data_IF_023499488083
#
_entry.id   IF_023499488083
#
_cell.length_a   1.000
_cell.length_b   1.000
_cell.length_c   1.000
_cell.angle_alpha   90.00
_cell.angle_beta   90.00
_cell.angle_gamma   90.00
#
_symmetry.space_group_name_H-M   'P 1'
#
loop_
_entity.id
_entity.type
_entity.pdbx_description
1 polymer ?
#
# COMPACT_ATOMS: atom_id res chain seq x y z
N UNK A 1 -13.80 -32.80 9.28
CA UNK A 1 -14.15 -31.88 9.98
C UNK A 1 -12.95 -32.39 11.43
N UNK A 2 -11.94 -31.37 11.03
CA UNK A 2 -10.73 -31.48 11.33
C UNK A 2 -11.16 -30.65 12.62
N UNK A 3 -10.66 -31.62 13.95
CA UNK A 3 -10.87 -30.93 15.28
C UNK A 3 -9.81 -30.04 15.57
N UNK A 4 -10.05 -28.68 15.46
CA UNK A 4 -9.36 -27.57 16.08
C UNK A 4 -8.53 -27.48 17.19
N UNK A 5 -7.16 -27.71 17.14
CA UNK A 5 -6.18 -28.16 18.57
C UNK A 5 -7.14 -27.23 19.68
N UNK A 6 -7.40 -28.11 20.79
CA UNK A 6 -7.40 -27.29 21.83
C UNK A 6 -6.74 -26.30 22.71
N UNK A 7 -7.63 -24.94 22.10
CA UNK A 7 -6.42 -23.50 22.49
C UNK A 7 -5.98 -23.99 24.62
N UNK A 8 -4.99 -24.07 25.06
CA UNK A 8 -4.38 -24.34 26.60
C UNK A 8 -4.29 -22.61 26.80
N UNK A 9 -4.75 -22.68 27.99
CA UNK A 9 -4.55 -20.81 28.26
C UNK A 9 -3.38 -21.20 29.71
N UNK A 10 -2.63 -21.06 29.62
CA UNK A 10 -1.25 -21.11 30.94
C UNK A 10 -0.31 -20.26 31.08
N UNK A 11 0.22 -19.72 32.13
CA UNK A 11 1.42 -19.21 32.67
C UNK A 11 2.52 -20.18 32.62
N UNK A 12 3.60 -19.08 30.82
CA UNK A 12 4.84 -19.87 30.40
C UNK A 12 6.08 -19.13 31.59
N UNK A 13 6.53 -19.28 31.50
CA UNK A 13 8.38 -19.01 31.49
C UNK A 13 8.88 -18.38 30.62
N UNK A 14 8.86 -17.06 31.20
CA UNK A 14 9.67 -16.29 30.00
C UNK A 14 10.80 -16.32 29.53
N UNK A 15 11.74 -16.82 30.47
CA UNK A 15 13.16 -18.31 29.71
C UNK A 15 12.99 -18.56 28.93
N UNK A 16 11.72 -19.62 28.44
CA UNK A 16 11.39 -21.05 27.73
C UNK A 16 10.82 -19.93 26.25
N UNK A 17 10.37 -18.79 26.13
CA UNK A 17 10.09 -17.89 25.12
C UNK A 17 10.80 -16.88 24.16
N UNK A 18 11.32 -17.64 22.58
CA UNK A 18 11.91 -17.02 21.88
C UNK A 18 10.73 -15.93 21.12
N UNK A 19 11.45 -14.50 21.11
CA UNK A 19 11.03 -13.89 19.89
C UNK A 19 10.63 -14.46 18.32
N UNK A 20 9.55 -13.71 17.93
CA UNK A 20 9.80 -14.23 16.73
C UNK A 20 10.44 -14.26 15.43
N UNK A 21 10.41 -15.37 14.77
CA UNK A 21 11.69 -15.75 13.93
C UNK A 21 12.03 -14.44 12.96
N UNK A 22 10.59 -13.69 11.69
CA UNK A 22 10.49 -12.68 11.60
C UNK A 22 10.00 -11.45 12.32
N UNK A 23 10.90 -10.61 12.70
CA UNK A 23 10.28 -9.17 13.14
C UNK A 23 10.37 -8.30 12.21
N UNK A 24 9.07 -7.45 12.17
CA UNK A 24 8.65 -6.05 11.48
C UNK A 24 9.48 -5.46 12.24
N UNK A 25 10.58 -4.27 11.68
CA UNK A 25 11.26 -3.28 12.22
C UNK A 25 10.44 -2.22 13.04
N UNK A 26 8.99 -1.64 12.19
CA UNK A 26 8.41 -1.31 13.04
C UNK A 26 7.69 -1.32 14.13
N UNK A 27 7.79 -2.84 14.93
CA UNK A 27 7.17 -2.63 16.01
C UNK A 27 7.85 -2.65 17.13
N UNK A 28 9.14 -2.26 17.33
CA UNK A 28 9.92 -1.85 17.82
C UNK A 28 10.21 -0.91 18.55
N UNK A 29 9.22 0.23 18.16
CA UNK A 29 9.27 1.73 18.80
C UNK A 29 9.41 1.62 20.74
N UNK A 30 10.73 1.73 21.09
CA UNK A 30 10.65 1.21 22.58
C UNK A 30 9.77 2.06 23.50
N UNK A 31 9.30 3.23 23.22
CA UNK A 31 8.48 4.28 23.67
C UNK A 31 7.23 3.59 23.53
N UNK A 32 6.27 2.64 22.86
CA UNK A 32 5.18 2.24 22.78
C UNK A 32 5.28 1.11 23.61
N UNK A 33 6.59 0.81 23.50
CA UNK A 33 6.29 -0.87 24.60
C UNK A 33 6.89 0.15 26.55
N UNK A 34 7.22 0.75 26.25
CA UNK A 34 7.49 1.32 27.67
C UNK A 34 6.14 2.11 28.25
N UNK A 35 5.29 2.61 27.41
CA UNK A 35 3.60 2.61 27.82
C UNK A 35 2.81 1.71 28.06
N UNK A 36 3.00 0.07 26.85
CA UNK A 36 2.45 -0.72 27.39
C UNK A 36 2.72 -1.43 28.61
N UNK A 37 4.06 -1.48 29.26
CA UNK A 37 5.05 -2.06 30.34
C UNK A 37 3.82 -1.41 31.37
N UNK A 38 4.08 0.39 31.59
CA UNK A 38 3.17 1.14 32.43
C UNK A 38 2.05 0.40 32.87
N UNK A 39 1.24 0.36 31.74
CA UNK A 39 -0.17 -0.41 31.48
C UNK A 39 -0.49 -1.06 32.19
N UNK A 40 0.72 -2.61 32.09
CA UNK A 40 0.61 -3.99 32.09
C UNK A 40 1.21 -3.74 33.55
N UNK A 41 1.84 -3.15 34.12
CA UNK A 41 2.32 -3.03 35.78
C UNK A 41 0.74 -2.17 36.69
N UNK A 42 0.21 -1.56 36.19
CA UNK A 42 -1.37 -1.34 36.66
C UNK A 42 -2.58 -2.31 36.49
N UNK A 43 -2.60 -2.55 35.80
CA UNK A 43 -3.98 -3.08 35.61
C UNK A 43 -3.36 -5.00 34.99
N UNK A 44 -2.81 -5.59 35.02
CA UNK A 44 -2.61 -6.93 34.74
C UNK A 44 -2.48 -6.70 33.08
N UNK A 45 -1.80 -8.08 32.55
CA UNK A 45 -2.19 -8.10 30.87
C UNK A 45 -3.87 -8.75 30.59
N UNK A 46 -4.15 -8.15 30.27
CA UNK A 46 -5.61 -8.47 30.12
C UNK A 46 -6.28 -9.24 28.93
N UNK A 47 -5.07 -9.16 27.55
CA UNK A 47 -5.26 -10.40 26.94
C UNK A 47 -3.90 -10.92 26.67
N UNK A 48 -3.74 -12.24 26.71
CA UNK A 48 -2.56 -12.92 26.38
C UNK A 48 -1.73 -13.28 25.17
N UNK A 49 -1.03 -13.48 25.11
CA UNK A 49 0.40 -13.06 23.94
C UNK A 49 -0.29 -15.18 23.27
N UNK A 50 0.10 -15.54 21.66
CA UNK A 50 -0.64 -16.86 21.50
C UNK A 50 1.39 -17.08 21.26
N UNK A 51 1.54 -18.36 21.69
CA UNK A 51 2.76 -19.24 21.80
C UNK A 51 2.36 -20.39 20.88
N UNK A 52 3.51 -21.20 20.05
CA UNK A 52 3.74 -22.12 19.56
C UNK A 52 4.76 -23.28 19.94
N UNK A 53 4.32 -24.17 20.18
CA UNK A 53 5.15 -25.38 20.49
C UNK A 53 6.48 -25.36 19.90
N UNK A 54 8.00 -25.46 20.01
CA UNK A 54 9.19 -25.25 19.08
C UNK A 54 9.88 -25.94 20.03
N UNK A 55 9.86 -27.59 20.12
CA UNK A 55 10.43 -28.03 21.00
C UNK A 55 10.28 -27.97 22.21
N UNK A 56 11.19 -28.15 22.75
CA UNK A 56 11.17 -27.64 24.52
C UNK A 56 10.91 -26.41 24.70
N UNK A 57 10.71 -25.41 23.58
CA UNK A 57 10.88 -23.85 24.00
C UNK A 57 9.27 -23.57 23.11
N UNK A 58 8.93 -22.27 23.24
CA UNK A 58 7.91 -21.39 22.78
C UNK A 58 8.71 -20.34 21.77
N UNK A 59 8.07 -20.32 20.36
CA UNK A 59 8.13 -19.08 19.77
C UNK A 59 6.91 -18.16 20.09
N UNK A 60 6.89 -17.04 19.73
CA UNK A 60 5.82 -15.58 20.22
C UNK A 60 5.39 -15.97 18.40
N UNK A 61 3.46 -15.92 18.10
CA UNK A 61 3.22 -15.88 16.83
C UNK A 61 2.35 -14.46 17.24
N UNK A 62 1.98 -14.04 17.87
CA UNK A 62 1.27 -12.70 18.45
C UNK A 62 1.16 -12.16 19.57
N UNK A 63 1.31 -10.80 19.65
CA UNK A 63 1.64 -10.26 21.03
C UNK A 63 2.96 -10.15 21.07
N UNK A 64 3.70 -9.86 20.36
CA UNK A 64 5.20 -9.44 20.55
C UNK A 64 5.60 -7.99 21.44
N UNK A 65 4.79 -7.28 21.10
CA UNK A 65 5.38 -5.76 22.19
C UNK A 65 4.47 -6.39 23.76
N UNK A 66 3.80 -7.28 24.10
CA UNK A 66 3.46 -7.55 25.45
C UNK A 66 4.54 -8.60 26.04
N UNK A 67 5.03 -9.29 25.38
CA UNK A 67 6.46 -10.06 25.71
C UNK A 67 7.54 -9.21 25.72
N UNK A 68 7.78 -8.39 25.43
CA UNK A 68 8.86 -7.22 25.09
C UNK A 68 8.36 -6.40 26.52
N UNK A 69 6.99 -5.91 26.74
CA UNK A 69 6.84 -5.14 28.11
C UNK A 69 6.92 -5.90 29.42
N UNK A 70 6.69 -7.48 29.03
CA UNK A 70 6.92 -8.39 30.43
C UNK A 70 8.29 -8.57 30.96
N UNK A 71 8.98 -8.50 29.70
CA UNK A 71 10.33 -8.70 29.90
C UNK A 71 11.13 -7.49 30.29
N UNK A 72 10.67 -6.37 30.23
CA UNK A 72 11.00 -4.66 30.34
C UNK A 72 10.78 -4.89 32.20
N UNK A 73 9.70 -5.39 32.16
CA UNK A 73 9.07 -5.14 33.96
C UNK A 73 9.74 -6.52 34.75
N UNK A 74 10.17 -6.98 34.15
CA UNK A 74 11.48 -8.27 34.93
C UNK A 74 10.69 -9.93 35.48
N UNK A 75 9.31 -9.81 35.00
CA UNK A 75 8.55 -10.71 35.17
C UNK A 75 8.70 -12.20 35.05
N UNK A 76 8.59 -13.14 35.94
CA UNK A 76 9.16 -14.62 35.58
C UNK A 76 8.32 -14.92 34.73
N UNK A 77 6.68 -14.83 34.53
CA UNK A 77 5.96 -15.61 33.56
C UNK A 77 5.02 -14.85 33.31
N UNK A 78 4.30 -15.26 31.89
CA UNK A 78 3.22 -14.90 30.91
C UNK A 78 1.98 -15.30 30.89
N UNK A 79 1.08 -14.83 30.75
CA UNK A 79 -0.06 -15.61 30.30
C UNK A 79 -0.67 -15.97 28.59
N UNK A 80 -0.51 -17.07 28.63
CA UNK A 80 -0.25 -17.46 26.74
C UNK A 80 -1.18 -18.35 26.20
N UNK A 81 -1.54 -18.05 25.14
CA UNK A 81 -2.59 -18.74 24.41
C UNK A 81 -1.36 -20.25 24.02
N UNK A 82 -1.40 -21.64 24.45
CA UNK A 82 -0.21 -22.13 23.44
C UNK A 82 -0.92 -23.16 22.55
N UNK A 83 -0.56 -23.07 21.43
CA UNK A 83 -0.90 -24.12 20.48
C UNK A 83 0.29 -24.35 19.68
N UNK A 84 -0.08 -26.25 19.42
CA UNK A 84 0.74 -26.85 18.34
C UNK A 84 0.41 -26.42 17.25
N UNK A 85 1.26 -25.77 16.34
CA UNK A 85 1.01 -25.52 14.57
C UNK A 85 2.65 -25.68 13.99
N UNK A 86 1.98 -26.14 12.64
CA UNK A 86 2.80 -25.98 11.81
C UNK A 86 3.75 -24.58 11.64
N UNK A 87 5.05 -24.63 10.54
CA UNK A 87 5.82 -23.43 10.61
C UNK A 87 4.53 -22.43 9.45
N UNK A 88 3.68 -23.41 8.59
CA UNK A 88 2.67 -22.70 7.23
C UNK A 88 1.62 -22.12 8.42
N UNK A 89 1.01 -22.70 9.55
CA UNK A 89 -0.07 -22.23 10.37
C UNK A 89 0.36 -21.19 11.30
N UNK A 90 1.38 -21.68 11.63
CA UNK A 90 2.18 -20.30 12.29
C UNK A 90 2.38 -18.99 11.52
N UNK A 91 2.63 -19.13 10.17
CA UNK A 91 3.01 -17.74 9.26
C UNK A 91 1.74 -17.40 8.71
N UNK A 92 0.57 -18.08 8.40
CA UNK A 92 -0.72 -17.61 8.08
C UNK A 92 -1.57 -16.99 9.70
N UNK A 93 -1.16 -17.71 10.81
CA UNK A 93 -1.29 -16.66 12.15
C UNK A 93 -0.83 -15.47 12.02
N UNK A 94 0.32 -15.39 11.59
CA UNK A 94 1.09 -13.80 12.01
C UNK A 94 0.57 -12.92 10.73
N UNK A 95 0.47 -13.55 9.69
CA UNK A 95 0.23 -12.59 8.50
C UNK A 95 -1.37 -12.17 8.78
N UNK A 96 -2.28 -13.06 9.05
CA UNK A 96 -3.86 -12.36 9.13
C UNK A 96 -3.92 -11.45 10.69
N UNK A 97 -2.76 -11.43 11.60
CA UNK A 97 -2.90 -10.56 12.60
C UNK A 97 -2.46 -9.52 12.12
N UNK A 98 -1.26 -9.60 11.34
CA UNK A 98 -0.89 -7.95 10.79
C UNK A 98 -1.96 -7.42 9.72
N UNK A 99 -2.41 -8.10 8.93
CA UNK A 99 -3.15 -8.16 8.23
C UNK A 99 -4.34 -6.97 8.31
N UNK A 100 -4.62 -7.49 9.75
CA UNK A 100 -6.26 -6.96 10.62
C UNK A 100 -5.91 -5.19 10.88
N UNK A 101 -4.26 -4.74 10.86
CA UNK A 101 -3.94 -3.81 11.38
C UNK A 101 -4.65 -2.79 10.79
N UNK A 102 -4.90 -1.36 11.36
CA UNK A 102 -5.72 -1.14 10.25
C UNK A 102 -4.68 0.22 9.57
N UNK A 103 -3.26 0.66 9.99
CA UNK A 103 -2.37 1.42 9.45
C UNK A 103 -1.88 0.87 8.20
N UNK A 104 -1.76 -0.43 8.03
CA UNK A 104 -0.72 -1.51 6.67
C UNK A 104 -1.09 -0.55 5.73
N UNK A 105 0.11 -0.63 4.80
CA UNK A 105 -0.43 -0.12 3.49
C UNK A 105 -0.27 -1.07 2.88
N UNK A 106 -0.51 -1.07 1.62
CA UNK A 106 -0.44 -2.26 0.25
C UNK A 106 1.04 -2.58 -0.11
N UNK A 107 1.93 -2.15 0.13
CA UNK A 107 3.38 -2.44 -0.09
C UNK A 107 3.56 -3.59 1.31
N UNK A 108 3.39 -2.74 2.36
CA UNK A 108 3.18 -4.15 3.60
C UNK A 108 2.44 -5.08 3.23
N UNK A 109 1.27 -4.99 3.00
CA UNK A 109 0.22 -6.64 2.14
C UNK A 109 1.38 -7.06 1.62
N UNK A 110 1.44 -6.39 0.31
CA UNK A 110 2.34 -7.40 -1.20
C UNK A 110 3.45 -8.25 -0.17
N UNK A 111 4.09 -7.76 0.83
CA UNK A 111 5.21 -8.21 1.32
C UNK A 111 4.96 -9.39 2.09
N UNK A 112 3.50 -9.38 2.87
CA UNK A 112 3.31 -10.30 3.88
C UNK A 112 2.54 -11.54 3.02
N UNK A 113 1.87 -11.36 1.73
CA UNK A 113 1.35 -12.26 0.81
C UNK A 113 2.81 -13.17 -0.01
N UNK A 114 3.63 -12.40 -0.30
CA UNK A 114 4.88 -13.09 -1.09
C UNK A 114 5.88 -13.35 0.03
N UNK A 115 5.63 -13.51 1.04
CA UNK A 115 6.31 -14.31 2.45
C UNK A 115 5.53 -15.75 1.99
N UNK A 116 4.20 -15.16 2.13
CA UNK A 116 3.06 -17.09 2.29
C UNK A 116 3.68 -17.39 1.12
N UNK A 117 3.41 -16.98 0.21
CA UNK A 117 3.37 -18.08 -1.45
C UNK A 117 4.78 -18.50 -1.37
N UNK A 118 6.18 -17.55 -1.45
CA UNK A 118 7.59 -18.10 -1.90
C UNK A 118 7.94 -19.04 -0.52
N UNK A 119 7.88 -18.46 0.60
CA UNK A 119 8.21 -19.51 1.75
C UNK A 119 7.57 -20.14 2.02
N UNK A 120 6.50 -20.12 2.08
CA UNK A 120 5.30 -21.46 2.90
C UNK A 120 4.83 -22.15 1.40
N UNK A 121 4.84 -21.74 0.54
CA UNK A 121 4.57 -22.85 -0.56
C UNK A 121 2.68 -22.84 -0.51
N UNK A 122 2.16 -22.08 -0.17
CA UNK A 122 0.78 -21.51 -0.84
C UNK A 122 0.67 -21.13 -1.69
N UNK A 123 -0.85 -21.77 -2.31
CA UNK A 123 -1.12 -21.00 -3.53
C UNK A 123 -1.91 -19.71 -3.04
N UNK A 124 -1.98 -18.64 -4.20
CA UNK A 124 -2.90 -17.54 -3.97
C UNK A 124 -4.85 -17.30 -3.68
N UNK A 125 -5.03 -18.99 -3.74
CA UNK A 125 -6.43 -19.33 -3.23
C UNK A 125 -6.61 -19.91 -1.68
N UNK A 126 -5.41 -20.68 -1.56
CA UNK A 126 -4.90 -20.87 0.08
C UNK A 126 -4.54 -19.76 0.50
N UNK A 127 -3.54 -18.74 0.39
CA UNK A 127 -4.12 -17.31 0.79
C UNK A 127 -5.00 -16.63 0.81
N UNK A 128 -5.61 -16.42 0.06
CA UNK A 128 -7.01 -16.10 -0.18
C UNK A 128 -7.83 -16.49 0.80
N UNK A 129 -8.17 -17.39 0.68
CA UNK A 129 -9.38 -18.45 1.64
C UNK A 129 -8.58 -18.19 3.38
N UNK A 130 -7.58 -18.24 3.32
CA UNK A 130 -6.92 -17.94 4.87
C UNK A 130 -6.87 -16.54 5.53
N UNK A 131 -6.55 -15.60 4.62
CA UNK A 131 -6.95 -14.12 5.01
C UNK A 131 -7.84 -13.08 4.75
N UNK A 132 -9.11 -14.05 4.15
CA UNK A 132 -10.36 -13.43 3.82
C UNK A 132 -9.80 -12.08 2.43
N UNK A 133 -8.80 -12.37 1.69
CA UNK A 133 -9.30 -11.61 0.37
C UNK A 133 -9.05 -12.67 -0.67
N UNK A 134 -9.66 -11.88 -1.81
CA UNK A 134 -9.79 -12.42 -3.39
C UNK A 134 -8.72 -12.98 -3.51
N UNK A 135 -8.18 -14.18 -4.66
CA UNK A 135 -6.83 -14.34 -5.02
C UNK A 135 -6.61 -12.97 -6.56
N UNK A 136 -7.75 -11.83 -6.52
CA UNK A 136 -7.50 -11.13 -7.53
C UNK A 136 -6.81 -9.76 -6.83
N UNK A 137 -6.78 -9.81 -5.62
CA UNK A 137 -6.22 -8.59 -4.46
C UNK A 137 -5.17 -8.58 -4.26
N UNK A 138 -4.84 -10.52 -3.88
CA UNK A 138 -3.97 -10.78 -3.62
C UNK A 138 -2.55 -10.75 -4.52
N UNK A 139 -2.79 -11.09 -6.00
CA UNK A 139 -1.52 -10.23 -7.39
C UNK A 139 -1.57 -9.58 -7.81
N UNK A 140 -2.90 -8.15 -7.62
CA UNK A 140 -2.85 -7.09 -7.19
C UNK A 140 -1.66 -6.10 -6.37
N UNK A 141 -1.71 -6.77 -5.56
CA UNK A 141 -0.73 -6.10 -4.24
C UNK A 141 0.32 -6.71 -4.46
N UNK A 142 0.90 -7.82 -5.03
CA UNK A 142 2.34 -8.38 -5.75
C UNK A 142 2.93 -7.85 -6.93
N UNK A 143 2.03 -7.25 -7.58
CA UNK A 143 2.15 -6.70 -9.02
C UNK A 143 2.86 -5.46 -8.18
N UNK A 144 2.37 -4.66 -7.49
CA UNK A 144 3.01 -3.28 -6.79
C UNK A 144 4.69 -3.76 -6.45
N UNK A 145 5.05 -4.87 -6.24
CA UNK A 145 6.29 -4.96 -5.49
C UNK A 145 7.48 -5.22 -7.07
N UNK A 146 6.31 -5.31 -8.33
CA UNK A 146 6.96 -5.50 -9.91
C UNK A 146 7.17 -3.97 -10.21
N UNK A 147 6.47 -3.27 -9.84
CA UNK A 147 6.58 -1.54 -10.46
C UNK A 147 8.05 -1.07 -9.97
N UNK A 148 8.34 0.09 -10.63
CA UNK A 148 9.81 0.85 -10.25
C UNK A 148 9.72 1.59 -8.46
N UNK A 149 11.10 1.46 -8.05
CA UNK A 149 10.87 1.77 -6.97
C UNK A 149 10.36 3.44 -5.94
N UNK A 150 10.23 4.48 -7.05
CA UNK A 150 9.58 5.22 -6.89
C UNK A 150 8.16 5.42 -6.96
N UNK A 151 7.41 4.16 -7.74
CA UNK A 151 5.57 4.23 -7.46
C UNK A 151 5.90 3.66 -5.87
N UNK A 152 6.26 2.12 -5.79
CA UNK A 152 6.56 1.68 -4.21
C UNK A 152 6.53 2.45 -3.21
N UNK A 153 7.57 3.72 -3.41
CA UNK A 153 7.78 4.45 -1.67
C UNK A 153 6.20 5.41 -2.43
N UNK A 154 5.67 5.88 -2.72
CA UNK A 154 4.76 6.77 -2.90
C UNK A 154 3.72 6.26 -2.50
N UNK A 155 3.34 5.08 -2.90
CA UNK A 155 1.80 4.16 -2.73
C UNK A 155 2.38 3.98 -1.19
N UNK A 156 3.58 3.27 -0.38
CA UNK A 156 3.81 3.25 0.69
C UNK A 156 3.49 4.41 1.77
N UNK A 157 4.06 5.38 1.44
CA UNK A 157 3.96 6.87 2.09
C UNK A 157 2.34 7.32 1.79
N UNK A 158 1.46 6.67 1.15
CA UNK A 158 0.07 7.19 0.71
C UNK A 158 0.09 8.53 -0.03
N UNK A 159 0.99 8.56 -1.08
CA UNK A 159 1.06 10.00 -1.36
C UNK A 159 0.06 9.64 -2.96
N UNK A 160 0.16 8.68 -3.30
CA UNK A 160 -0.28 8.43 -4.38
C UNK A 160 -0.88 6.93 -4.24
N UNK A 161 -2.36 6.81 -4.84
CA UNK A 161 -3.09 5.55 -5.06
C UNK A 161 -2.37 4.18 -5.33
N UNK A 162 -3.03 3.33 -5.17
CA UNK A 162 -2.26 1.93 -6.33
C UNK A 162 -3.17 2.34 -7.52
N UNK A 163 -4.17 2.26 -7.62
CA UNK A 163 -4.72 3.10 -9.23
C UNK A 163 -3.82 3.86 -9.90
N UNK A 164 -3.66 4.90 -9.62
CA UNK A 164 -2.50 6.30 -10.26
C UNK A 164 -1.17 5.16 -10.20
N UNK A 165 -0.42 4.56 -9.72
CA UNK A 165 1.12 3.62 -9.68
C UNK A 165 0.18 2.74 -10.76
N UNK A 166 -0.52 1.78 -11.04
CA UNK A 166 -0.81 0.93 -12.00
C UNK A 166 -1.17 1.94 -13.27
N UNK A 167 -1.59 2.98 -13.65
CA UNK A 167 -1.72 3.36 -14.61
C UNK A 167 -0.76 4.45 -14.91
N UNK A 168 0.47 4.76 -14.35
CA UNK A 168 1.85 5.35 -14.51
C UNK A 168 3.05 4.12 -14.80
N UNK A 169 3.18 2.98 -14.22
CA UNK A 169 3.50 1.92 -14.24
C UNK A 169 4.08 1.78 -16.04
N UNK A 170 3.60 1.91 -17.06
CA UNK A 170 3.86 1.29 -18.28
C UNK A 170 4.97 2.94 -18.73
N UNK A 171 4.96 3.22 -18.19
CA UNK A 171 5.92 4.95 -18.54
C UNK A 171 7.50 4.18 -17.81
N UNK A 172 8.09 4.09 -18.60
CA UNK A 172 9.89 3.03 -19.06
C UNK A 172 10.50 4.46 -18.86
N UNK A 173 10.27 5.36 -19.41
CA UNK A 173 11.19 6.34 -19.25
C UNK A 173 11.31 7.02 -17.44
N UNK A 174 12.08 7.27 -17.00
CA UNK A 174 12.52 7.19 -15.31
C UNK A 174 12.18 9.11 -15.77
N UNK A 175 12.78 9.56 -16.60
CA UNK A 175 12.74 11.33 -16.27
C UNK A 175 10.87 11.96 -16.84
N UNK A 176 10.20 11.03 -17.74
CA UNK A 176 8.60 11.29 -17.65
C UNK A 176 8.34 10.65 -16.19
N UNK A 177 8.23 10.02 -15.83
CA UNK A 177 7.84 8.96 -14.68
C UNK A 177 7.86 10.16 -13.69
N UNK A 178 9.54 10.49 -13.43
CA UNK A 178 9.55 11.46 -12.47
C UNK A 178 8.58 12.90 -12.41
N UNK A 179 8.77 13.61 -14.21
CA UNK A 179 8.13 14.53 -14.25
C UNK A 179 6.20 14.16 -13.46
N UNK A 180 5.43 13.23 -14.10
CA UNK A 180 4.27 13.01 -14.20
C UNK A 180 4.42 12.81 -12.38
N UNK A 181 4.91 12.08 -11.58
CA UNK A 181 5.00 12.12 -10.51
C UNK A 181 4.97 12.81 -9.27
N UNK A 182 6.09 13.76 -9.89
CA UNK A 182 5.71 15.51 -9.34
C UNK A 182 4.56 15.83 -9.31
N UNK A 183 3.51 16.18 -10.21
CA UNK A 183 2.33 17.14 -10.49
C UNK A 183 1.39 16.07 -9.56
N UNK A 184 1.55 14.99 -9.61
CA UNK A 184 0.16 13.36 -9.01
C UNK A 184 0.79 13.83 -7.82
N UNK A 185 1.62 13.90 -7.10
CA UNK A 185 2.26 14.41 -5.53
C UNK A 185 1.31 15.74 -5.10
N UNK A 186 1.77 16.68 -5.75
CA UNK A 186 1.61 18.29 -5.31
C UNK A 186 -0.20 18.71 -5.24
N UNK A 187 -0.38 18.10 -6.82
CA UNK A 187 -1.62 18.58 -7.03
C UNK A 187 -2.82 17.79 -6.69
N UNK A 188 -2.63 16.43 -6.33
CA UNK A 188 -3.56 15.21 -6.51
C UNK A 188 -3.56 14.62 -7.54
N UNK A 189 -3.67 13.41 -7.85
CA UNK A 189 -4.15 12.93 -9.16
C UNK A 189 -4.98 11.17 -8.79
N UNK A 190 -6.07 11.51 -9.92
CA UNK A 190 -7.09 10.73 -9.82
C UNK A 190 -5.94 9.43 -11.12
N UNK A 191 -6.93 8.33 -11.06
CA UNK A 191 -6.38 7.26 -11.84
C UNK A 191 -6.34 7.54 -13.60
N UNK A 192 -7.63 8.38 -13.67
CA UNK A 192 -8.36 9.30 -14.73
C UNK A 192 -7.17 9.89 -15.05
N UNK A 193 -6.71 10.86 -14.51
CA UNK A 193 -5.75 11.83 -15.08
C UNK A 193 -4.58 10.85 -15.12
N UNK A 194 -3.98 10.27 -14.41
CA UNK A 194 -2.80 9.13 -14.54
C UNK A 194 -3.08 8.56 -16.22
N UNK A 195 -3.63 7.97 -16.44
CA UNK A 195 -4.11 7.48 -17.97
C UNK A 195 -3.97 8.23 -18.99
N UNK A 196 -4.72 9.97 -18.74
CA UNK A 196 -4.49 10.22 -20.04
C UNK A 196 -3.14 10.68 -20.19
N UNK A 197 -2.31 10.78 -18.87
CA UNK A 197 -0.64 11.13 -19.09
C UNK A 197 0.21 9.98 -19.87
N UNK A 198 -0.13 8.39 -19.39
CA UNK A 198 0.27 7.24 -19.57
C UNK A 198 -0.01 7.33 -21.32
N UNK A 199 -1.49 7.49 -21.84
CA UNK A 199 -1.68 7.65 -23.04
C UNK A 199 -1.18 8.86 -23.89
N UNK A 200 -1.38 9.99 -23.47
CA UNK A 200 0.11 10.82 -24.34
C UNK A 200 1.64 10.50 -24.57
N UNK A 201 2.28 9.81 -22.90
CA UNK A 201 3.95 9.85 -23.55
C UNK A 201 3.92 8.64 -24.57
N UNK A 202 3.06 7.47 -24.38
CA UNK A 202 2.76 6.36 -25.63
C UNK A 202 2.35 7.14 -27.24
N UNK A 203 1.81 8.07 -27.08
CA UNK A 203 1.40 8.69 -28.31
C UNK A 203 3.09 9.44 -28.87
N UNK A 204 3.53 10.35 -27.87
CA UNK A 204 4.92 10.55 -28.02
C UNK A 204 5.97 9.71 -28.49
N UNK A 205 6.18 8.02 -27.87
CA UNK A 205 7.22 7.32 -28.02
C UNK A 205 6.67 6.57 -29.35
N UNK A 206 5.37 6.91 -30.44
CA UNK A 206 4.93 6.32 -31.47
C UNK A 206 5.45 7.61 -32.57
N UNK A 207 5.11 8.53 -32.04
CA UNK A 207 5.31 9.59 -33.11
C UNK A 207 6.83 9.89 -33.45
N UNK A 208 7.91 9.79 -32.51
CA UNK A 208 9.53 9.23 -32.27
C UNK A 208 9.68 8.31 -33.13
N UNK A 209 9.23 6.87 -33.12
CA UNK A 209 9.38 5.56 -33.51
C UNK A 209 9.01 5.83 -34.74
N UNK A 210 8.41 6.24 -35.07
CA UNK A 210 7.48 6.75 -36.83
C UNK A 210 8.11 7.29 -37.71
N UNK A 211 8.51 8.57 -36.43
CA UNK A 211 9.75 9.82 -37.03
C UNK A 211 10.93 9.02 -37.95
N UNK A 212 11.50 7.72 -37.26
CA UNK A 212 12.97 7.84 -37.18
C UNK A 212 13.07 6.35 -38.36
N UNK A 213 11.92 6.21 -38.90
CA UNK A 213 11.32 4.91 -39.50
C UNK A 213 11.45 5.78 -40.94
N UNK A 214 10.50 6.95 -41.12
CA UNK A 214 10.17 7.85 -42.49
C UNK A 214 10.96 8.75 -42.52
N UNK A 215 12.56 8.26 -43.04
CA UNK A 215 13.37 9.47 -43.69
C UNK A 215 13.15 9.45 -45.30
N UNK A 216 11.72 9.40 -45.77
CA UNK A 216 11.45 9.86 -46.89
C UNK A 216 10.28 10.72 -46.90
N UNK A 217 9.81 11.46 -46.88
CA UNK A 217 8.95 12.61 -48.12
C UNK A 217 7.36 12.60 -47.23
N UNK A 218 7.51 13.14 -46.14
CA UNK A 218 6.63 14.99 -46.42
C UNK A 218 6.90 15.65 -45.74
N UNK A 219 8.28 16.47 -46.35
CA UNK A 219 8.59 18.20 -45.60
C UNK A 219 7.51 19.17 -45.52
N UNK A 220 6.18 19.36 -44.53
CA UNK A 220 5.69 20.31 -44.62
C UNK A 220 5.70 20.51 -42.98
N UNK A 221 5.55 22.05 -42.31
CA UNK A 221 6.16 22.10 -41.62
C UNK A 221 4.46 21.74 -40.85
N UNK A 222 4.38 20.71 -39.76
CA UNK A 222 2.94 20.75 -38.67
C UNK A 222 2.99 21.65 -38.58
N UNK A 223 2.33 22.92 -38.88
CA UNK A 223 1.21 23.87 -38.40
C UNK A 223 0.38 23.22 -37.66
N UNK A 224 0.26 23.43 -36.04
CA UNK A 224 -0.55 22.91 -35.18
C UNK A 224 -1.77 23.47 -35.16
N UNK A 225 -2.83 22.63 -35.76
CA UNK A 225 -4.07 23.61 -35.92
C UNK A 225 -4.74 23.96 -34.64
N UNK A 226 -5.15 25.34 -34.12
CA UNK A 226 -5.92 25.93 -33.14
C UNK A 226 -7.24 25.04 -32.82
N UNK A 227 -7.08 24.35 -31.39
CA UNK A 227 -7.72 24.04 -30.65
C UNK A 227 -8.94 25.08 -30.45
N UNK A 228 -10.04 24.59 -30.96
CA UNK A 228 -11.35 25.97 -30.46
C UNK A 228 -12.05 25.52 -29.50
N UNK A 229 -12.43 25.71 -28.79
CA UNK A 229 -13.75 26.01 -27.14
C UNK A 229 -14.26 26.98 -27.49
N UNK A 230 -15.82 26.68 -27.04
CA UNK A 230 -16.63 27.72 -27.29
C UNK A 230 -17.13 28.45 -25.92
N UNK A 231 -16.58 29.89 -26.07
CA UNK A 231 -16.70 31.07 -24.57
C UNK A 231 -18.13 31.01 -23.69
N UNK A 232 -17.91 30.47 -22.58
CA UNK A 232 -19.04 30.57 -21.84
C UNK A 232 -19.78 31.48 -21.47
N UNK A 233 -19.44 32.78 -22.07
CA UNK A 233 -20.24 33.89 -22.54
C UNK A 233 -21.18 34.26 -23.51
N UNK A 234 -19.81 34.19 -24.80
CA UNK A 234 -21.24 34.35 -26.48
C UNK A 234 -21.38 33.11 -26.99
N UNK A 235 -20.55 32.31 -26.25
CA UNK A 235 -20.80 30.60 -27.23
C UNK A 235 -19.78 30.72 -28.67
N UNK A 236 -19.18 31.99 -28.52
CA UNK A 236 -18.01 32.08 -29.99
C UNK A 236 -17.07 31.34 -29.71
N UNK A 237 -16.41 30.76 -31.12
CA UNK A 237 -14.87 29.78 -31.28
C UNK A 237 -14.12 30.75 -30.26
N UNK A 238 -12.98 29.89 -29.17
CA UNK A 238 -12.14 30.73 -28.93
C UNK A 238 -10.62 29.77 -28.76
N UNK A 239 -9.42 30.16 -29.13
CA UNK A 239 -8.66 29.39 -28.98
C UNK A 239 -8.63 29.18 -27.98
N UNK A 240 -8.12 27.06 -27.66
CA UNK A 240 -7.51 26.96 -26.58
C UNK A 240 -6.16 27.54 -25.97
N UNK A 241 -6.15 28.37 -24.93
CA UNK A 241 -5.07 28.78 -24.30
C UNK A 241 -5.07 30.44 -24.59
N UNK A 242 -6.01 31.10 -24.93
CA UNK A 242 -6.38 32.12 -25.03
C UNK A 242 -7.35 32.61 -23.78
N UNK A 243 -7.64 31.53 -23.03
CA UNK A 243 -8.74 31.75 -21.97
C UNK A 243 -8.08 33.14 -20.95
N UNK A 244 -9.53 33.88 -20.50
CA UNK A 244 -8.96 34.78 -19.33
C UNK A 244 -9.46 34.39 -18.01
N UNK A 245 -9.32 33.90 -17.26
CA UNK A 245 -9.19 33.61 -15.41
C UNK A 245 -9.89 34.95 -14.80
N UNK A 246 -11.20 35.12 -14.93
CA UNK A 246 -11.49 35.91 -13.98
C UNK A 246 -12.12 35.86 -12.37
N UNK A 247 -11.20 35.91 -11.31
CA UNK A 247 -11.25 36.31 -9.89
C UNK A 247 -12.89 36.97 -9.67
N UNK A 248 -14.12 36.53 -9.44
CA UNK A 248 -15.08 36.79 -8.97
C UNK A 248 -15.80 36.73 -7.18
N UNK A 249 -16.28 37.90 -7.06
CA UNK A 249 -16.87 36.98 -5.40
C UNK A 249 -17.98 36.85 -5.74
N UNK A 250 -18.72 35.46 -4.93
CA UNK A 250 -19.93 35.14 -4.93
C UNK A 250 -20.91 36.43 -5.49
N UNK A 251 -21.11 37.09 -5.19
CA UNK A 251 -22.44 38.59 -5.19
C UNK A 251 -22.05 39.20 -7.49
N UNK A 252 -20.91 38.98 -7.45
CA UNK A 252 -20.84 38.99 -8.69
C UNK A 252 -20.90 37.83 -9.96
N UNK A 253 -20.37 36.73 -9.41
CA UNK A 253 -20.94 35.60 -10.06
C UNK A 253 -22.04 35.56 -10.43
N UNK A 254 -23.09 35.68 -8.97
CA UNK A 254 -24.24 35.69 -9.27
C UNK A 254 -25.44 36.82 -10.41
N UNK A 255 -24.35 37.86 -10.24
CA UNK A 255 -25.23 38.73 -11.44
C UNK A 255 -24.97 38.77 -12.35
N UNK A 256 -24.11 38.24 -12.99
CA UNK A 256 -23.42 37.98 -14.30
C UNK A 256 -24.09 36.51 -14.81
N UNK A 257 -24.11 35.75 -13.92
CA UNK A 257 -25.47 34.16 -14.17
C UNK A 257 -26.96 34.54 -14.26
N UNK A 258 -27.17 35.76 -13.64
CA UNK A 258 -28.57 36.15 -13.77
C UNK A 258 -28.65 37.11 -15.08
N UNK A 259 -27.82 37.75 -15.70
CA UNK A 259 -27.62 38.82 -16.82
C UNK A 259 -26.71 37.96 -18.17
N UNK A 260 -26.96 36.64 -18.39
CA UNK A 260 -27.06 35.37 -19.40
C UNK A 260 -27.85 35.00 -20.07
#
# INVERSE_FOLDING_TARGET
MTKSPKDRIAYIDLSLIDGPKNVDRFELAPELVLELAQSISEIGLLQPILLRVDGDRYEVIAGHRRFLAHKHLELKKIKAIVRVMSDQEAAVSRATENLARVDLTPVEEAFIFKELLNTHGLTFEQVGAKVGKSPGIIRRRLDLLKMPPQLQELVHKKRISIAVAEELWPITDVAMLDYYLSFAVDGGCTSTVARSWCKEWRDQVRRQVVGDVEGRGVSGPFEPRPTYVACDLCVGPMELGQETVLRLCPSCFQTIKENM
#
